data_IF_355790243803
#
_entry.id   IF_355790243803
#
_cell.length_a   1.000
_cell.length_b   1.000
_cell.length_c   1.000
_cell.angle_alpha   90.00
_cell.angle_beta   90.00
_cell.angle_gamma   90.00
#
_symmetry.space_group_name_H-M   'P 1'
#
loop_
_entity.id
_entity.type
_entity.pdbx_description
1 polymer ?
#
# COMPACT_ATOMS: atom_id res chain seq x y z
N UNK A 1 9.26 14.46 -23.95
CA UNK A 1 7.87 12.72 -23.96
C UNK A 1 7.48 12.60 -22.73
N UNK A 2 6.54 13.02 -21.96
CA UNK A 2 5.91 13.39 -21.24
C UNK A 2 6.33 12.27 -19.82
N UNK A 3 6.72 12.45 -18.92
CA UNK A 3 7.75 11.03 -18.03
C UNK A 3 6.61 10.79 -16.48
N UNK A 4 5.63 10.69 -16.85
CA UNK A 4 4.70 10.35 -16.10
C UNK A 4 3.32 9.57 -16.11
N UNK A 5 4.05 8.19 -16.63
CA UNK A 5 3.06 7.33 -17.08
C UNK A 5 2.32 6.38 -15.59
N UNK A 6 1.53 6.23 -15.55
CA UNK A 6 0.95 5.89 -14.25
C UNK A 6 0.94 4.46 -14.86
N UNK A 7 1.56 3.77 -14.49
CA UNK A 7 1.63 2.20 -14.42
C UNK A 7 0.77 1.29 -13.94
N UNK A 8 1.03 1.32 -12.19
CA UNK A 8 0.43 0.53 -10.95
C UNK A 8 -0.70 1.19 -10.61
N UNK A 9 -2.02 0.67 -10.60
CA UNK A 9 -3.25 1.72 -9.63
C UNK A 9 -3.58 0.76 -8.95
N UNK A 10 -3.97 1.20 -7.53
CA UNK A 10 -4.56 0.23 -6.85
C UNK A 10 -5.88 1.10 -6.39
N UNK A 11 -6.98 0.56 -6.70
CA UNK A 11 -8.01 0.89 -6.63
C UNK A 11 -9.27 0.48 -5.23
N UNK A 12 -9.62 1.37 -4.34
CA UNK A 12 -10.29 0.81 -3.01
C UNK A 12 -11.84 0.87 -3.59
N UNK A 13 -12.86 -0.21 -3.01
CA UNK A 13 -14.16 0.32 -3.38
C UNK A 13 -14.48 -0.06 -2.07
N UNK A 14 -15.79 0.92 -1.48
CA UNK A 14 -16.06 0.95 -0.24
C UNK A 14 -17.37 -0.01 -0.11
N UNK A 15 -17.90 -0.42 0.53
CA UNK A 15 -19.48 -1.29 0.78
C UNK A 15 -19.97 -0.60 0.62
N UNK A 16 -20.64 0.44 0.78
CA UNK A 16 -21.55 1.48 0.33
C UNK A 16 -21.43 2.01 -1.22
N UNK A 17 -20.20 0.81 -2.05
CA UNK A 17 -20.67 1.25 -3.31
C UNK A 17 -21.06 0.38 -4.08
N UNK A 18 -20.96 -1.16 -3.32
CA UNK A 18 -20.79 -2.62 -3.67
C UNK A 18 -22.05 -3.02 -3.28
N UNK A 19 -23.07 -2.89 -2.24
CA UNK A 19 -24.01 -3.14 -1.29
C UNK A 19 -25.01 -1.86 -1.88
N UNK A 20 -26.30 -2.60 -2.79
CA UNK A 20 -27.33 -1.56 -3.03
C UNK A 20 -28.62 -2.06 -1.65
N UNK A 21 -29.61 -1.19 -0.82
CA UNK A 21 -30.61 -1.84 0.11
C UNK A 21 -31.55 -2.64 -1.17
N UNK A 22 -31.35 -2.56 -2.17
CA UNK A 22 -32.49 -2.95 -3.11
C UNK A 22 -32.12 -4.19 -3.75
N UNK A 23 -30.88 -4.11 -4.38
CA UNK A 23 -30.39 -5.31 -5.47
C UNK A 23 -28.79 -5.82 -4.40
N UNK A 24 -29.00 -6.91 -5.17
CA UNK A 24 -27.74 -7.76 -4.59
C UNK A 24 -25.89 -7.04 -4.40
N UNK A 25 -26.43 -6.13 -6.14
CA UNK A 25 -24.66 -5.68 -6.17
C UNK A 25 -25.27 -4.32 -6.27
N UNK A 26 -25.04 -2.96 -6.82
CA UNK A 26 -25.17 -1.55 -7.49
C UNK A 26 -24.97 -2.16 -8.50
N UNK A 27 -24.99 -2.52 -9.90
CA UNK A 27 -24.52 -3.07 -11.10
C UNK A 27 -24.31 -1.73 -11.65
N UNK A 28 -24.72 -0.35 -11.62
CA UNK A 28 -24.81 0.41 -12.18
C UNK A 28 -23.44 1.32 -11.50
N UNK A 29 -23.11 1.72 -11.00
CA UNK A 29 -22.06 1.55 -10.16
C UNK A 29 -20.61 1.10 -10.32
N UNK A 30 -20.93 -0.79 -9.94
CA UNK A 30 -20.13 -1.60 -10.56
C UNK A 30 -19.73 -2.05 -11.62
N UNK A 31 -20.85 -1.45 -12.58
CA UNK A 31 -20.54 -1.97 -14.11
C UNK A 31 -19.82 -0.63 -14.64
N UNK A 32 -19.76 0.56 -14.05
CA UNK A 32 -19.27 1.67 -14.57
C UNK A 32 -17.53 1.27 -14.36
N UNK A 33 -17.40 1.20 -13.27
CA UNK A 33 -15.95 1.32 -12.42
C UNK A 33 -15.51 -0.51 -13.07
N UNK A 34 -16.24 -1.19 -13.52
CA UNK A 34 -15.64 -2.18 -14.50
C UNK A 34 -15.10 -2.42 -15.64
N UNK A 35 -16.48 -1.46 -16.51
CA UNK A 35 -15.64 -0.68 -17.78
C UNK A 35 -14.43 -0.27 -17.96
N UNK A 36 -14.35 1.09 -16.74
CA UNK A 36 -13.21 1.33 -16.58
C UNK A 36 -12.04 0.82 -16.38
N UNK A 37 -11.76 -0.11 -15.27
CA UNK A 37 -10.95 -0.97 -14.87
C UNK A 37 -10.48 -1.61 -16.18
N UNK A 38 -11.30 -1.88 -17.05
CA UNK A 38 -11.20 -3.23 -18.07
C UNK A 38 -10.61 -2.48 -19.20
N UNK A 39 -10.58 -1.26 -19.28
CA UNK A 39 -10.15 -0.12 -20.42
C UNK A 39 -9.01 0.50 -20.12
N UNK A 40 -8.53 0.70 -18.78
CA UNK A 40 -7.42 1.08 -18.25
C UNK A 40 -6.14 -0.83 -18.30
N UNK A 41 -7.04 -1.72 -17.92
CA UNK A 41 -6.17 -3.03 -18.23
C UNK A 41 -5.51 -3.16 -19.67
N UNK A 42 -6.48 -3.08 -20.59
CA UNK A 42 -5.98 -2.93 -21.89
C UNK A 42 -5.29 -1.72 -22.49
N UNK A 43 -5.40 -0.59 -22.39
CA UNK A 43 -3.86 0.20 -21.84
C UNK A 43 -3.01 -0.35 -21.31
N UNK A 44 -2.62 -1.56 -20.64
CA UNK A 44 -1.72 -2.17 -19.90
C UNK A 44 -1.05 -1.10 -18.64
N UNK A 45 -2.30 -0.86 -18.30
CA UNK A 45 -1.82 -0.34 -17.07
C UNK A 45 -2.29 -2.17 -15.87
N UNK A 46 -1.44 -1.36 -14.89
CA UNK A 46 -1.42 -2.93 -13.45
C UNK A 46 -2.32 -2.78 -12.62
N UNK A 47 -3.85 -3.67 -12.35
CA UNK A 47 -4.39 -2.84 -11.65
C UNK A 47 -4.94 -3.86 -10.71
N UNK A 48 -4.91 -3.63 -9.03
CA UNK A 48 -5.52 -4.42 -8.51
C UNK A 48 -6.46 -3.43 -7.70
N UNK A 49 -7.47 -4.30 -7.34
CA UNK A 49 -8.75 -4.12 -6.43
C UNK A 49 -8.61 -4.30 -5.38
N UNK A 50 -8.80 -3.40 -4.42
CA UNK A 50 -9.22 -3.57 -2.98
C UNK A 50 -10.52 -3.64 -2.59
N UNK A 51 -11.43 -4.68 -2.26
CA UNK A 51 -12.45 -4.76 -1.96
C UNK A 51 -13.24 -4.58 -0.61
N UNK A 52 -14.23 -4.09 -0.03
CA UNK A 52 -15.38 -4.28 1.21
C UNK A 52 -16.59 -5.48 0.41
N UNK A 53 -17.12 -5.40 1.09
CA UNK A 53 -18.53 -6.15 1.36
C UNK A 53 -19.16 -7.64 1.69
N UNK A 54 -17.71 -8.31 1.85
CA UNK A 54 -17.99 -9.73 2.24
C UNK A 54 -18.85 -9.87 3.54
N UNK A 55 -18.94 -8.98 4.51
CA UNK A 55 -19.87 -9.30 5.73
C UNK A 55 -21.30 -9.08 5.24
N UNK A 56 -21.49 -7.54 4.03
CA UNK A 56 -22.66 -7.24 3.98
C UNK A 56 -23.73 -8.73 2.70
N UNK A 57 -22.71 -9.07 2.37
CA UNK A 57 -22.98 -10.39 1.11
C UNK A 57 -23.78 -11.34 1.94
N UNK A 58 -22.83 -11.69 2.83
CA UNK A 58 -22.87 -12.71 4.50
C UNK A 58 -24.38 -12.57 4.91
N UNK A 59 -24.56 -11.49 5.37
CA UNK A 59 -25.82 -10.98 5.55
C UNK A 59 -26.99 -11.32 4.87
N UNK A 60 -26.88 -10.64 3.69
CA UNK A 60 -28.00 -11.06 3.29
C UNK A 60 -28.25 -12.45 2.58
N UNK A 61 -27.29 -13.02 2.42
CA UNK A 61 -27.38 -14.62 2.21
C UNK A 61 -28.10 -15.15 3.79
N UNK A 62 -27.61 -14.75 4.80
CA UNK A 62 -28.38 -15.05 5.69
C UNK A 62 -29.66 -14.94 6.10
N UNK A 63 -30.33 -13.69 5.82
CA UNK A 63 -31.57 -12.94 6.08
C UNK A 63 -31.13 -12.62 7.20
N UNK A 64 -30.30 -11.97 8.09
CA UNK A 64 -29.39 -11.76 9.02
C UNK A 64 -30.25 -9.91 9.21
N UNK A 65 -31.19 -9.76 10.37
CA UNK A 65 -31.91 -8.58 10.55
C UNK A 65 -31.46 -7.79 11.61
N UNK A 66 -30.30 -8.39 12.49
CA UNK A 66 -29.79 -8.16 13.98
C UNK A 66 -28.68 -7.08 13.47
N UNK A 67 -29.10 -5.60 13.61
CA UNK A 67 -28.37 -4.42 13.58
C UNK A 67 -26.63 -4.66 14.05
N UNK A 68 -26.27 -5.34 15.66
CA UNK A 68 -25.19 -5.46 15.99
C UNK A 68 -25.49 -6.67 15.63
N UNK A 69 -23.74 -6.75 14.74
CA UNK A 69 -23.19 -7.97 14.72
C UNK A 69 -21.91 -8.06 15.77
N UNK A 70 -22.27 -9.29 16.73
CA UNK A 70 -20.45 -9.95 17.56
C UNK A 70 -19.14 -9.66 16.52
N UNK A 71 -18.10 -9.28 17.23
CA UNK A 71 -17.12 -10.34 16.39
C UNK A 71 -17.19 -11.66 15.74
N UNK A 72 -17.68 -12.41 16.08
CA UNK A 72 -18.02 -14.03 16.12
C UNK A 72 -18.78 -13.90 14.56
N UNK A 73 -19.91 -13.19 14.57
CA UNK A 73 -20.79 -13.03 14.16
C UNK A 73 -20.51 -12.45 12.37
N UNK A 74 -19.65 -11.43 12.84
CA UNK A 74 -18.93 -10.53 10.99
C UNK A 74 -18.02 -11.71 10.21
N UNK A 75 -17.06 -12.27 11.54
CA UNK A 75 -15.90 -13.12 11.02
C UNK A 75 -17.33 -14.37 10.01
N UNK A 76 -18.11 -14.64 11.02
CA UNK A 76 -18.68 -16.17 10.18
C UNK A 76 -19.43 -15.65 8.98
N UNK A 77 -20.05 -14.73 8.98
CA UNK A 77 -20.37 -13.66 7.92
C UNK A 77 -20.07 -13.58 6.51
N UNK A 78 -18.69 -12.97 6.96
CA UNK A 78 -17.70 -12.87 5.87
C UNK A 78 -17.15 -13.77 5.72
N UNK A 79 -16.93 -15.10 5.82
CA UNK A 79 -16.64 -16.51 5.71
C UNK A 79 -17.66 -17.04 4.64
N UNK A 80 -18.78 -16.49 4.94
CA UNK A 80 -20.32 -16.94 4.02
C UNK A 80 -20.19 -15.86 2.24
N UNK A 81 -19.97 -14.52 3.04
CA UNK A 81 -20.09 -13.40 1.96
C UNK A 81 -18.55 -13.37 0.62
N UNK A 82 -17.54 -13.61 1.20
CA UNK A 82 -16.56 -13.95 0.82
C UNK A 82 -16.56 -14.27 -0.46
N UNK A 83 -16.88 -15.80 -0.14
CA UNK A 83 -16.84 -16.24 -2.00
C UNK A 83 -18.10 -16.00 -2.88
N UNK A 84 -19.39 -15.11 -2.73
CA UNK A 84 -20.15 -14.44 -3.30
C UNK A 84 -19.54 -13.30 -3.62
N UNK A 85 -18.79 -12.60 -2.83
CA UNK A 85 -18.57 -11.09 -3.25
C UNK A 85 -17.26 -11.70 -4.34
N UNK A 86 -16.30 -12.77 -4.60
CA UNK A 86 -15.75 -13.30 -5.62
C UNK A 86 -16.67 -13.78 -6.53
N UNK A 87 -17.67 -14.73 -6.52
CA UNK A 87 -18.37 -15.12 -7.19
C UNK A 87 -18.97 -13.88 -8.33
N UNK A 88 -19.40 -12.68 -7.76
CA UNK A 88 -19.89 -11.74 -8.34
C UNK A 88 -18.42 -11.08 -8.96
N UNK A 89 -17.63 -10.80 -8.47
CA UNK A 89 -16.37 -9.83 -9.43
C UNK A 89 -16.30 -11.36 -10.81
N UNK A 90 -16.26 -12.51 -10.02
CA UNK A 90 -15.98 -13.29 -11.81
C UNK A 90 -16.62 -13.44 -12.89
N UNK A 91 -18.21 -12.85 -12.65
CA UNK A 91 -19.06 -13.38 -13.42
C UNK A 91 -18.92 -11.74 -14.32
N UNK A 92 -18.77 -10.81 -13.87
CA UNK A 92 -18.84 -9.31 -13.87
C UNK A 92 -17.42 -9.09 -14.84
N UNK A 93 -16.32 -9.52 -14.57
CA UNK A 93 -15.04 -9.43 -15.26
C UNK A 93 -14.96 -10.82 -16.34
N UNK A 94 -15.51 -11.35 -16.14
CA UNK A 94 -15.76 -12.86 -16.77
C UNK A 94 -16.44 -12.75 -17.99
N UNK A 95 -17.18 -11.79 -17.89
CA UNK A 95 -18.00 -11.17 -19.31
C UNK A 95 -16.91 -10.77 -20.53
N UNK A 96 -16.18 -9.97 -20.08
CA UNK A 96 -14.75 -9.21 -21.50
C UNK A 96 -13.86 -10.09 -20.84
N UNK A 97 -13.92 -11.38 -20.50
CA UNK A 97 -12.61 -12.46 -20.55
C UNK A 97 -11.12 -12.21 -19.82
N UNK A 98 -11.59 -11.44 -18.51
CA UNK A 98 -10.98 -10.58 -17.82
C UNK A 98 -10.86 -11.71 -16.66
N UNK A 99 -9.37 -12.89 -15.98
CA UNK A 99 -9.39 -13.56 -15.25
C UNK A 99 -9.24 -12.64 -14.06
N UNK A 100 -10.10 -13.05 -12.66
CA UNK A 100 -9.99 -12.30 -11.61
C UNK A 100 -9.05 -13.27 -10.23
N UNK A 101 -7.90 -12.76 -9.03
CA UNK A 101 -7.68 -13.83 -8.56
C UNK A 101 -7.82 -13.18 -6.84
N UNK A 102 -8.22 -13.89 -5.77
CA UNK A 102 -8.55 -13.48 -4.72
C UNK A 102 -6.93 -13.63 -3.61
N UNK A 103 -7.05 -12.69 -3.38
CA UNK A 103 -5.99 -12.77 -2.38
C UNK A 103 -6.76 -12.09 -0.74
N UNK A 104 -6.54 -12.87 0.28
CA UNK A 104 -6.69 -12.18 1.52
C UNK A 104 -5.62 -12.01 2.10
N UNK A 105 -5.89 -11.02 2.51
CA UNK A 105 -4.81 -10.55 4.11
C UNK A 105 -4.82 -10.11 5.20
N UNK A 106 -4.11 -10.01 6.08
CA UNK A 106 -3.93 -9.54 7.17
C UNK A 106 -3.08 -8.38 7.57
N UNK A 107 -3.30 -7.73 8.87
CA UNK A 107 -2.42 -6.30 9.02
C UNK A 107 -0.97 -7.16 9.43
N UNK A 108 -1.26 -8.43 10.28
CA UNK A 108 -0.04 -9.04 10.75
C UNK A 108 0.93 -9.97 9.88
N UNK A 109 0.25 -10.24 9.01
CA UNK A 109 0.66 -10.86 7.75
C UNK A 109 1.14 -9.60 6.74
N UNK A 110 1.11 -8.35 6.41
CA UNK A 110 1.83 -7.54 6.24
C UNK A 110 2.96 -7.03 6.90
N UNK A 111 3.11 -6.75 7.99
CA UNK A 111 3.71 -6.23 9.03
C UNK A 111 5.38 -7.27 9.01
N UNK A 112 4.68 -8.31 9.14
CA UNK A 112 6.27 -9.13 8.52
C UNK A 112 6.67 -9.55 7.49
N UNK A 113 7.99 -8.80 7.23
CA UNK A 113 8.75 -9.08 5.63
C UNK A 113 8.37 -10.18 5.21
N UNK A 114 8.42 -11.43 5.64
CA UNK A 114 8.79 -12.67 4.75
C UNK A 114 7.30 -12.54 4.15
N UNK A 115 5.72 -12.54 5.07
CA UNK A 115 4.61 -12.88 4.36
C UNK A 115 4.06 -11.90 3.33
N UNK A 116 5.07 -10.57 3.82
CA UNK A 116 4.84 -9.77 2.80
C UNK A 116 5.35 -9.73 1.35
N UNK A 117 6.44 -9.98 1.82
CA UNK A 117 7.34 -10.68 -0.07
C UNK A 117 6.75 -11.47 -0.81
N UNK A 118 6.37 -12.53 0.52
CA UNK A 118 5.32 -13.50 -0.83
C UNK A 118 4.40 -12.85 -1.22
N UNK A 119 3.11 -12.21 -0.29
CA UNK A 119 2.34 -11.54 -1.23
C UNK A 119 2.53 -10.66 -2.33
N UNK A 120 3.66 -10.24 -2.33
CA UNK A 120 3.73 -9.30 -3.27
C UNK A 120 4.16 -9.90 -4.49
N UNK A 121 4.93 -11.00 -4.31
CA UNK A 121 5.42 -11.74 -5.43
C UNK A 121 4.49 -12.37 -6.26
N UNK A 122 3.41 -12.85 -5.16
CA UNK A 122 2.14 -13.50 -5.61
C UNK A 122 1.13 -12.40 -6.56
N UNK A 123 0.96 -10.98 -6.23
CA UNK A 123 0.97 -10.31 -6.68
C UNK A 123 1.43 -9.55 -8.41
N UNK A 124 2.63 -9.62 -8.23
CA UNK A 124 3.02 -8.95 -9.51
C UNK A 124 2.95 -10.32 -10.15
N UNK A 125 3.09 -11.50 -9.96
CA UNK A 125 3.03 -12.25 -10.88
C UNK A 125 1.69 -12.54 -11.65
N UNK A 126 0.35 -12.35 -10.64
CA UNK A 126 -0.97 -12.13 -11.52
C UNK A 126 -0.70 -10.90 -12.35
N UNK A 127 -0.19 -9.67 -11.76
CA UNK A 127 -0.09 -8.69 -12.59
C UNK A 127 0.58 -9.05 -14.13
N UNK A 128 1.27 -9.95 -14.16
CA UNK A 128 2.49 -9.97 -15.33
C UNK A 128 1.22 -11.19 -15.83
N UNK A 129 0.74 -11.48 -15.46
CA UNK A 129 -0.56 -12.54 -16.45
C UNK A 129 -1.55 -12.16 -17.07
N UNK A 130 -1.83 -10.43 -16.57
CA UNK A 130 -2.88 -10.12 -17.02
C UNK A 130 -4.28 -10.13 -16.27
N UNK A 131 -4.00 -11.02 -14.84
CA UNK A 131 -5.03 -11.24 -14.28
C UNK A 131 -5.55 -10.45 -12.74
N UNK A 132 -6.56 -10.00 -12.93
CA UNK A 132 -7.11 -8.69 -11.85
C UNK A 132 -6.45 -9.31 -10.81
N UNK A 133 -6.01 -8.86 -9.57
CA UNK A 133 -5.77 -9.25 -8.16
C UNK A 133 -7.15 -8.37 -7.71
N UNK A 134 -7.77 -9.44 -6.46
CA UNK A 134 -8.89 -9.11 -6.11
C UNK A 134 -8.38 -8.94 -4.06
N UNK A 135 -8.04 -8.09 -3.36
CA UNK A 135 -7.53 -8.31 -2.09
C UNK A 135 -8.56 -8.02 -1.29
N UNK A 136 -9.25 -8.43 -0.25
CA UNK A 136 -9.67 -8.50 0.85
C UNK A 136 -8.83 -8.62 1.94
N UNK A 137 -9.57 -8.28 3.55
CA UNK A 137 -9.18 -9.06 4.68
C UNK A 137 -9.54 -9.92 4.77
N UNK A 138 -8.44 -10.56 5.57
CA UNK A 138 -9.06 -11.96 5.76
C UNK A 138 -10.14 -12.55 7.40
N UNK A 139 -10.88 -11.93 7.50
CA UNK A 139 -11.65 -11.31 8.56
C UNK A 139 -11.43 -12.32 9.61
N UNK A 140 -11.84 -14.13 9.14
CA UNK A 140 -12.30 -15.53 10.08
C UNK A 140 -10.89 -15.35 10.82
N UNK A 141 -9.36 -14.64 10.61
CA UNK A 141 -8.45 -14.98 11.16
C UNK A 141 -8.04 -13.60 12.13
N UNK A 142 -8.87 -12.41 11.81
CA UNK A 142 -8.65 -11.28 12.51
C UNK A 142 -9.06 -10.94 14.56
N UNK A 143 -8.20 -10.60 14.82
CA UNK A 143 -8.86 -10.18 16.28
C UNK A 143 -9.12 -8.90 16.31
N UNK A 144 -10.00 -7.89 17.34
CA UNK A 144 -10.26 -6.39 17.02
C UNK A 144 -9.64 -5.83 17.16
N UNK A 145 -8.15 -6.46 17.93
CA UNK A 145 -7.02 -5.42 18.21
C UNK A 145 -6.29 -5.08 16.41
N UNK A 146 -6.19 -6.42 16.25
CA UNK A 146 -5.33 -6.70 15.02
C UNK A 146 -6.60 -5.85 13.20
N UNK A 147 -7.95 -5.76 13.66
CA UNK A 147 -8.54 -5.21 12.44
C UNK A 147 -7.88 -4.17 11.82
N UNK A 148 -7.50 -3.97 10.37
CA UNK A 148 -7.41 -2.61 9.60
C UNK A 148 -8.19 -1.60 9.95
N UNK A 149 -9.89 -1.59 10.10
CA UNK A 149 -11.37 -0.99 11.22
C UNK A 149 -11.67 -0.34 9.85
N UNK A 150 -11.02 -0.13 8.50
CA UNK A 150 -11.21 -0.03 6.86
C UNK A 150 -10.12 -0.54 5.89
N UNK A 151 -11.35 -1.07 5.40
CA UNK A 151 -9.77 -1.35 3.73
C UNK A 151 -9.26 -0.53 3.29
N UNK A 152 -9.79 0.83 3.17
CA UNK A 152 -8.71 1.80 3.23
C UNK A 152 -7.31 1.83 4.12
N UNK A 153 -7.02 1.51 5.07
CA UNK A 153 -5.46 1.17 4.99
C UNK A 153 -4.79 -0.08 4.20
N UNK A 154 -5.73 -0.83 4.48
CA UNK A 154 -5.33 -2.59 3.69
C UNK A 154 -4.94 -1.71 2.04
N UNK A 155 -5.59 -1.37 1.33
CA UNK A 155 -5.59 -0.20 0.17
C UNK A 155 -3.91 0.75 0.14
N UNK A 156 -4.07 1.48 1.30
CA UNK A 156 -2.95 2.23 1.26
C UNK A 156 -1.51 1.00 1.59
N UNK A 157 -1.43 0.35 2.28
CA UNK A 157 -0.56 -0.19 3.07
C UNK A 157 0.13 -1.43 1.74
N UNK A 158 -0.98 -1.94 0.82
CA UNK A 158 -0.76 -2.46 -0.27
C UNK A 158 -0.28 -1.79 -1.30
N UNK A 159 -0.72 -0.68 -1.77
CA UNK A 159 -0.21 0.49 -2.68
C UNK A 159 1.14 0.58 -2.20
N UNK A 160 1.82 1.19 -0.94
CA UNK A 160 2.90 1.47 -0.79
C UNK A 160 3.99 0.52 -1.20
N UNK A 161 3.33 -0.41 -0.81
CA UNK A 161 4.16 -2.23 -0.51
C UNK A 161 4.36 -2.39 -2.02
N UNK A 162 3.32 -2.68 -2.95
CA UNK A 162 3.60 -2.91 -4.46
C UNK A 162 4.07 -1.93 -5.18
N UNK A 163 4.35 -0.43 -4.39
CA UNK A 163 5.09 0.66 -5.21
C UNK A 163 3.90 0.88 -6.01
N UNK A 164 2.57 1.36 -6.19
CA UNK A 164 1.85 1.65 -7.34
C UNK A 164 2.04 3.17 -7.49
N UNK A 165 1.65 3.52 -8.18
CA UNK A 165 1.64 5.02 -8.30
C UNK A 165 0.95 5.90 -8.17
N UNK A 166 -0.52 5.18 -7.81
CA UNK A 166 -1.38 5.83 -7.42
C UNK A 166 -2.61 4.80 -6.79
N UNK A 167 -3.12 5.72 -5.66
CA UNK A 167 -3.87 4.85 -4.30
C UNK A 167 -5.58 5.68 -5.06
N UNK A 168 -6.89 5.05 -5.45
CA UNK A 168 -8.21 5.68 -5.15
C UNK A 168 -8.66 4.90 -4.30
N UNK A 169 -9.10 6.02 -4.12
CA UNK A 169 -10.29 5.63 -2.79
C UNK A 169 -11.80 5.81 -2.91
N UNK A 170 -12.19 5.08 -3.54
CA UNK A 170 -13.79 5.08 -3.62
C UNK A 170 -14.99 5.04 -2.79
N UNK A 171 -15.41 5.87 -2.69
CA UNK A 171 -16.05 6.49 -1.55
C UNK A 171 -17.62 7.05 -1.95
N UNK A 172 -18.73 7.19 -0.62
CA UNK A 172 -19.81 8.10 -1.12
C UNK A 172 -19.81 9.41 -1.45
N UNK A 173 -18.88 10.17 -0.69
CA UNK A 173 -18.90 11.66 -1.14
C UNK A 173 -17.68 11.93 -1.88
N UNK A 174 -18.32 13.12 -2.43
CA UNK A 174 -17.54 13.69 -3.67
C UNK A 174 -16.05 14.20 -3.30
N UNK A 175 -15.71 14.69 -1.65
CA UNK A 175 -14.63 15.40 -2.08
C UNK A 175 -14.26 15.43 -0.56
N UNK A 176 -13.11 15.64 0.24
CA UNK A 176 -12.59 16.05 1.36
C UNK A 176 -13.32 17.73 1.48
N UNK A 177 -14.01 18.02 2.66
CA UNK A 177 -14.19 19.24 2.85
C UNK A 177 -13.23 19.99 3.97
N UNK A 178 -12.77 21.33 3.64
CA UNK A 178 -11.96 22.07 4.72
C UNK A 178 -13.24 22.67 5.82
N UNK A 179 -12.16 23.20 6.93
CA UNK A 179 -13.58 23.86 8.02
C UNK A 179 -14.29 24.84 7.97
N UNK A 180 -14.06 25.45 6.04
CA UNK A 180 -15.30 26.26 5.90
C UNK A 180 -16.03 26.15 5.18
N UNK A 181 -15.97 24.63 4.84
CA UNK A 181 -17.32 23.73 4.39
C UNK A 181 -16.62 23.91 2.55
N UNK A 182 -15.78 23.91 2.42
CA UNK A 182 -15.44 24.52 0.99
C UNK A 182 -14.50 22.78 0.42
N UNK A 183 -14.57 22.47 -0.77
CA UNK A 183 -13.57 21.03 -1.18
C UNK A 183 -12.61 21.34 -1.38
N UNK A 184 -11.95 20.47 -0.57
CA UNK A 184 -10.16 20.47 -0.49
C UNK A 184 -9.90 19.84 -2.17
N UNK A 185 -9.47 20.73 -3.06
CA UNK A 185 -8.77 20.14 -4.33
C UNK A 185 -7.71 19.50 -4.52
N UNK A 186 -6.59 20.01 -3.90
CA UNK A 186 -4.97 19.28 -4.31
C UNK A 186 -4.42 19.64 -2.42
N UNK A 187 -3.56 18.28 -1.98
CA UNK A 187 -2.64 18.16 -1.44
C UNK A 187 -1.45 17.78 -1.10
N UNK A 188 -0.38 18.39 -1.03
CA UNK A 188 1.21 18.17 -0.98
C UNK A 188 1.00 17.48 0.44
N UNK A 189 1.06 17.62 0.80
CA UNK A 189 0.82 16.47 2.72
C UNK A 189 -0.35 17.13 3.52
N UNK A 190 -0.64 15.94 4.34
CA UNK A 190 -1.97 15.80 4.89
C UNK A 190 -1.85 16.75 6.12
N UNK A 191 -2.23 17.88 6.59
CA UNK A 191 -1.94 19.22 7.88
C UNK A 191 -2.55 18.44 8.72
N UNK A 192 -2.34 18.80 9.72
CA UNK A 192 -3.28 18.35 11.36
C UNK A 192 -4.34 19.53 11.36
N UNK A 193 -4.56 20.60 10.07
CA UNK A 193 -5.68 21.16 10.31
C UNK A 193 -6.62 20.66 9.39
N UNK A 194 -6.24 20.12 8.52
CA UNK A 194 -7.12 18.87 7.59
C UNK A 194 -7.61 17.65 7.91
N UNK A 195 -6.89 16.99 9.01
CA UNK A 195 -7.13 15.88 9.72
C UNK A 195 -8.40 16.44 11.12
N UNK A 196 -8.05 17.74 11.62
CA UNK A 196 -8.81 18.33 12.57
C UNK A 196 -10.41 18.40 11.44
N UNK A 197 -10.43 18.54 11.05
CA UNK A 197 -11.58 19.51 9.87
C UNK A 197 -12.67 18.35 9.53
N UNK A 198 -11.78 16.79 9.38
CA UNK A 198 -12.39 15.71 9.31
C UNK A 198 -12.92 15.00 10.22
N UNK A 199 -12.72 15.68 11.47
CA UNK A 199 -13.45 15.32 13.20
C UNK A 199 -14.24 16.20 13.19
N UNK A 200 -14.76 16.78 12.70
CA UNK A 200 -15.89 18.31 13.01
C UNK A 200 -16.91 17.77 13.16
N UNK A 201 -17.65 18.40 13.83
CA UNK A 201 -19.18 18.23 14.19
C UNK A 201 -20.09 18.62 13.66
N UNK A 202 -20.42 17.55 12.17
CA UNK A 202 -21.24 18.20 11.08
C UNK A 202 -22.32 16.64 10.13
N UNK A 203 -21.02 15.90 10.48
CA UNK A 203 -21.40 14.29 9.56
C UNK A 203 -21.86 13.46 9.96
N UNK A 204 -23.40 13.04 10.57
CA UNK A 204 -24.35 12.44 11.26
C UNK A 204 -24.73 10.94 11.02
N UNK A 205 -23.42 10.63 10.25
CA UNK A 205 -23.11 8.96 10.30
C UNK A 205 -21.75 8.28 9.73
N UNK A 206 -21.11 9.37 10.11
CA UNK A 206 -19.33 9.08 9.39
C UNK A 206 -17.98 9.74 10.08
N UNK A 207 -18.74 10.21 11.45
CA UNK A 207 -17.84 10.84 12.52
C UNK A 207 -16.12 10.10 12.39
N UNK A 208 -16.07 8.50 11.73
CA UNK A 208 -14.51 8.17 12.06
C UNK A 208 -14.06 7.80 10.49
N UNK A 209 -15.00 7.62 9.61
CA UNK A 209 -14.50 7.44 8.78
C UNK A 209 -13.30 7.73 7.38
N UNK A 210 -13.96 9.44 7.44
CA UNK A 210 -12.98 10.44 6.65
C UNK A 210 -11.73 10.65 7.77
N UNK A 211 -11.60 10.36 8.98
CA UNK A 211 -10.07 10.70 9.67
C UNK A 211 -9.62 9.48 9.64
N UNK A 212 -10.42 8.56 9.26
CA UNK A 212 -9.14 7.57 8.59
C UNK A 212 -8.83 6.79 7.33
N UNK A 213 -9.55 7.26 6.42
CA UNK A 213 -9.13 7.63 4.71
C UNK A 213 -7.82 9.09 4.52
N UNK A 214 -7.71 9.88 5.51
CA UNK A 214 -7.04 10.67 5.45
C UNK A 214 -5.57 10.06 5.84
N UNK A 215 -5.62 9.39 7.22
CA UNK A 215 -4.45 8.93 7.89
C UNK A 215 -3.84 7.69 6.87
N UNK A 216 -4.89 7.11 6.00
CA UNK A 216 -4.09 5.94 5.45
C UNK A 216 -3.70 6.88 3.87
N UNK A 217 -4.28 7.44 3.49
CA UNK A 217 -4.30 8.68 2.35
C UNK A 217 -2.35 8.96 2.68
N UNK A 218 -2.23 9.04 3.74
CA UNK A 218 -1.18 9.70 4.30
C UNK A 218 0.02 8.73 4.43
N UNK A 219 -0.09 7.79 4.64
CA UNK A 219 0.63 6.81 5.16
C UNK A 219 0.82 5.96 3.38
N UNK A 220 0.16 5.96 2.94
CA UNK A 220 0.40 6.23 1.33
C UNK A 220 1.40 7.01 0.74
N UNK A 221 0.74 8.11 1.05
CA UNK A 221 2.13 9.80 0.52
C UNK A 221 3.30 9.33 1.42
N UNK A 222 3.54 8.97 1.78
CA UNK A 222 4.81 8.85 2.60
C UNK A 222 5.58 7.59 2.54
N UNK A 223 5.09 6.37 1.37
CA UNK A 223 5.41 5.53 1.38
C UNK A 223 5.78 5.86 -0.59
N UNK A 224 5.48 7.15 -1.27
CA UNK A 224 5.66 7.48 -2.58
C UNK A 224 4.31 7.67 -3.12
N UNK A 225 2.90 6.84 -2.89
CA UNK A 225 2.07 7.37 -3.55
C UNK A 225 1.06 8.31 -3.83
N UNK A 226 0.92 8.68 -4.50
CA UNK A 226 -0.37 9.94 -4.93
C UNK A 226 -1.38 8.96 -4.44
N UNK A 227 -2.61 9.86 -4.06
CA UNK A 227 -3.72 9.41 -3.71
C UNK A 227 -5.15 10.67 -4.80
N UNK A 228 -6.41 9.56 -4.22
CA UNK A 228 -7.52 10.19 -4.80
C UNK A 228 -8.64 9.99 -4.23
N UNK A 229 -9.13 10.53 -3.38
CA UNK A 229 -10.79 10.49 -2.74
C UNK A 229 -11.66 10.98 -3.65
N UNK A 230 -12.64 10.20 -3.69
CA UNK A 230 -13.56 10.51 -4.45
C UNK A 230 -15.18 9.90 -3.96
N UNK A 231 -15.97 10.45 -5.22
CA UNK A 231 -17.17 9.55 -5.56
C UNK A 231 -17.19 8.31 -6.24
N UNK A 232 -17.16 6.79 -5.75
CA UNK A 232 -17.57 6.21 -7.08
C UNK A 232 -18.84 6.73 -7.94
N UNK A 233 -19.15 7.08 -7.33
CA UNK A 233 -20.57 7.37 -8.17
C UNK A 233 -20.51 7.98 -9.41
N UNK A 234 -19.63 8.88 -9.59
CA UNK A 234 -19.43 9.20 -10.70
C UNK A 234 -19.31 8.74 -12.07
N UNK A 235 -19.66 8.76 -13.00
CA UNK A 235 -19.50 7.81 -14.16
C UNK A 235 -18.16 8.29 -14.91
N UNK A 236 -17.08 7.37 -15.22
CA UNK A 236 -15.70 7.42 -15.58
C UNK A 236 -14.62 8.23 -14.74
N UNK A 237 -15.26 7.98 -13.76
CA UNK A 237 -13.71 8.70 -12.24
C UNK A 237 -12.42 7.78 -12.54
N UNK A 238 -12.62 7.02 -12.76
CA UNK A 238 -11.01 6.02 -12.64
C UNK A 238 -10.85 6.70 -14.06
N UNK A 239 -11.09 6.43 -15.13
CA UNK A 239 -10.80 7.16 -16.37
C UNK A 239 -10.05 8.73 -16.26
N UNK A 240 -10.88 9.49 -15.66
CA UNK A 240 -10.77 10.94 -15.26
C UNK A 240 -8.97 10.94 -14.55
N UNK A 241 -9.38 10.43 -13.28
CA UNK A 241 -8.45 10.59 -12.36
C UNK A 241 -7.22 10.39 -12.98
N UNK A 242 -7.06 8.96 -13.85
CA UNK A 242 -5.69 8.98 -14.24
C UNK A 242 -5.30 9.89 -15.82
N UNK A 243 -6.23 10.38 -16.53
CA UNK A 243 -6.13 11.55 -17.64
C UNK A 243 -5.19 12.96 -16.55
N UNK A 244 -6.07 13.15 -15.61
CA UNK A 244 -5.75 14.51 -14.94
C UNK A 244 -4.53 14.53 -13.76
N UNK A 245 -4.31 13.51 -13.97
CA UNK A 245 -2.88 13.16 -12.89
C UNK A 245 -1.72 14.27 -13.00
N UNK A 246 -1.38 14.20 -14.41
CA UNK A 246 -0.19 14.95 -14.94
C UNK A 246 -0.18 16.56 -14.82
N UNK A 247 -1.69 17.00 -14.61
CA UNK A 247 -1.73 18.06 -14.15
C UNK A 247 -2.01 18.41 -12.51
N UNK A 248 -2.78 17.87 -12.33
CA UNK A 248 -2.65 17.99 -11.05
C UNK A 248 -1.72 17.58 -9.80
N UNK A 249 -0.52 16.85 -10.47
CA UNK A 249 1.06 16.55 -9.91
C UNK A 249 1.94 17.83 -10.50
N UNK A 250 1.19 18.67 -11.13
CA UNK A 250 2.55 20.37 -11.61
C UNK A 250 2.06 21.08 -10.29
N UNK A 251 3.31 21.76 -9.59
CA UNK A 251 2.73 22.37 -8.85
C UNK A 251 2.68 23.86 -9.08
N UNK A 252 3.21 24.11 -10.46
CA UNK A 252 2.33 25.76 -11.07
C UNK A 252 1.22 25.39 -11.85
N UNK A 253 0.65 24.03 -11.89
CA UNK A 253 -0.89 24.10 -12.65
C UNK A 253 -1.96 24.46 -11.46
N UNK A 254 -3.28 25.07 -11.92
CA UNK A 254 -4.53 25.27 -11.06
C UNK A 254 -5.50 23.83 -11.42
N UNK A 255 -5.15 23.43 -9.76
CA UNK A 255 -7.05 22.37 -10.59
C UNK A 255 -8.02 23.14 -10.83
N UNK A 256 -8.41 22.22 -11.98
CA UNK A 256 -9.68 22.47 -12.58
C UNK A 256 -11.04 23.03 -11.19
N UNK A 257 -11.90 23.70 -11.67
CA UNK A 257 -12.95 24.37 -10.34
C UNK A 257 -14.44 22.86 -10.45
N UNK A 258 -14.10 22.40 -11.52
CA UNK A 258 -15.19 20.67 -11.75
C UNK A 258 -14.69 19.33 -11.32
N UNK A 259 -13.19 19.82 -11.37
CA UNK A 259 -12.31 18.31 -11.13
C UNK A 259 -13.01 17.55 -10.02
N UNK A 260 -13.59 16.11 -9.68
CA UNK A 260 -13.79 15.54 -8.57
C UNK A 260 -13.18 15.22 -7.66
N UNK A 261 -13.22 14.96 -6.59
CA UNK A 261 -12.48 14.43 -5.77
C UNK A 261 -11.08 15.45 -4.70
N UNK A 262 -10.46 14.94 -3.59
CA UNK A 262 -9.35 15.88 -3.41
C UNK A 262 -8.41 15.00 -3.77
N UNK A 263 -7.35 15.66 -4.10
CA UNK A 263 -6.29 14.65 -4.64
C UNK A 263 -5.01 15.01 -3.81
N UNK A 264 -4.40 13.98 -3.49
CA UNK A 264 -3.05 14.10 -2.41
C UNK A 264 -1.62 13.55 -3.65
N UNK A 265 -0.47 14.64 -3.57
CA UNK A 265 0.41 14.68 -4.84
C UNK A 265 1.49 14.47 -3.79
N UNK A 266 1.80 13.15 -4.42
CA UNK A 266 3.44 13.05 -3.33
C UNK A 266 4.14 13.43 -4.18
N UNK A 267 5.03 14.39 -3.36
CA UNK A 267 6.16 14.96 -4.25
C UNK A 267 7.08 14.66 -4.80
N UNK A 268 6.77 13.18 -4.65
CA UNK A 268 8.51 12.41 -4.40
C UNK A 268 8.23 11.17 -4.88
N UNK A 269 7.07 10.91 -6.09
CA UNK A 269 6.87 9.82 -6.89
C UNK A 269 8.15 8.77 -7.46
N UNK A 270 8.50 7.61 -6.50
CA UNK A 270 10.09 6.56 -6.90
C UNK A 270 10.56 6.43 -5.94
N UNK A 271 11.48 5.80 -5.61
CA UNK A 271 12.25 5.72 -4.84
C UNK A 271 12.95 6.48 -4.08
N UNK A 272 12.76 7.55 -3.98
CA UNK A 272 13.49 8.76 -3.01
C UNK A 272 12.45 8.90 -1.98
N UNK A 273 10.65 8.81 -2.05
CA UNK A 273 10.12 8.38 -1.06
C UNK A 273 10.26 7.37 -0.42
N UNK A 274 10.58 6.01 -0.97
CA UNK A 274 10.92 4.76 -0.38
C UNK A 274 12.29 4.79 0.84
N UNK A 275 13.00 5.57 -0.23
CA UNK A 275 14.32 6.03 0.82
C UNK A 275 14.08 6.45 2.10
N UNK A 276 13.24 7.69 1.80
CA UNK A 276 12.73 8.46 2.81
C UNK A 276 12.12 7.84 4.01
N UNK A 277 11.17 7.01 3.62
CA UNK A 277 10.68 6.16 4.39
C UNK A 277 11.75 5.21 5.47
N UNK A 278 12.45 4.32 4.92
CA UNK A 278 13.87 3.65 5.35
C UNK A 278 14.40 4.26 6.29
N UNK A 279 14.81 6.02 5.81
CA UNK A 279 15.35 6.86 6.76
C UNK A 279 14.42 7.23 7.99
N UNK A 280 13.23 7.37 7.89
CA UNK A 280 12.23 7.92 9.10
C UNK A 280 11.57 6.59 9.60
N UNK A 281 11.73 5.35 9.41
CA UNK A 281 10.73 3.87 9.74
C UNK A 281 11.45 3.69 11.30
N UNK A 282 11.28 4.51 12.35
CA UNK A 282 11.95 4.18 13.54
C UNK A 282 13.74 3.53 13.74
N UNK A 283 14.34 3.82 14.78
CA UNK A 283 15.28 3.33 15.22
C UNK A 283 15.62 2.24 14.61
N UNK A 284 17.43 1.76 14.24
CA UNK A 284 17.58 0.83 13.38
C UNK A 284 17.53 -0.38 14.67
N UNK A 285 17.53 -1.57 14.50
CA UNK A 285 17.01 -2.65 15.49
C UNK A 285 18.71 -3.39 15.44
N UNK A 286 19.54 -3.49 14.82
CA UNK A 286 20.63 -3.46 14.62
C UNK A 286 21.45 -3.25 13.83
N UNK A 287 22.85 -3.66 13.96
CA UNK A 287 24.39 -3.16 12.77
C UNK A 287 24.90 -4.21 11.92
N UNK A 288 24.84 -3.40 10.44
CA UNK A 288 25.47 -4.68 10.13
C UNK A 288 27.16 -3.88 9.52
N UNK A 289 28.26 -4.44 10.20
CA UNK A 289 29.40 -4.12 9.38
C UNK A 289 30.38 -4.65 8.70
N UNK A 290 30.49 -3.75 7.12
CA UNK A 290 30.59 -4.74 6.21
C UNK A 290 32.74 -4.33 5.56
N UNK A 291 32.94 -5.46 4.52
CA UNK A 291 34.06 -5.24 4.25
C UNK A 291 34.18 -3.97 3.40
N UNK A 292 35.44 -3.61 3.10
CA UNK A 292 35.43 -2.24 2.07
C UNK A 292 35.48 -2.40 0.25
N UNK A 293 35.58 -3.58 0.11
CA UNK A 293 34.54 -4.35 -1.57
C UNK A 293 33.07 -3.67 -1.47
N UNK A 294 32.42 -4.21 -0.52
CA UNK A 294 30.80 -4.25 -0.17
C UNK A 294 30.57 -2.25 -0.22
N UNK A 295 31.36 -1.52 1.03
CA UNK A 295 31.51 -0.27 1.55
C UNK A 295 31.35 0.53 -0.12
N UNK A 296 32.69 0.42 -0.95
CA UNK A 296 33.04 0.59 -2.37
C UNK A 296 31.35 0.77 -3.43
N UNK A 297 31.14 -0.86 -3.22
CA UNK A 297 29.87 -1.15 -4.07
C UNK A 297 28.61 -0.34 -3.49
N UNK A 298 28.40 -0.58 -2.28
CA UNK A 298 27.61 0.33 -1.37
C UNK A 298 26.85 1.54 -1.88
N UNK A 299 28.15 2.72 -1.95
CA UNK A 299 28.75 3.84 -2.15
C UNK A 299 27.84 4.12 -4.11
N UNK A 300 28.28 3.26 -5.11
CA UNK A 300 28.10 3.14 -6.61
C UNK A 300 26.02 3.77 -6.26
N UNK A 301 25.71 3.04 -5.06
CA UNK A 301 24.32 3.64 -5.51
C UNK A 301 23.20 2.42 -5.85
N UNK A 302 23.54 1.49 -6.62
CA UNK A 302 22.87 0.97 -7.77
C UNK A 302 23.10 -0.99 -7.25
N UNK A 303 23.72 -1.02 -5.98
CA UNK A 303 24.22 -2.56 -5.72
C UNK A 303 23.46 -3.02 -4.49
N UNK A 304 22.89 -4.27 -3.89
CA UNK A 304 22.48 -4.60 -2.97
C UNK A 304 23.66 -5.16 -2.17
N UNK A 305 23.87 -4.89 -0.56
CA UNK A 305 24.34 -5.74 0.13
C UNK A 305 24.14 -7.03 0.17
N UNK A 306 25.64 -8.07 0.44
CA UNK A 306 25.47 -9.48 -0.28
C UNK A 306 25.85 -9.95 1.00
N UNK A 307 25.49 -11.53 1.33
CA UNK A 307 26.09 -12.10 2.62
C UNK A 307 27.76 -11.64 2.63
N UNK A 308 27.98 -12.14 1.72
CA UNK A 308 29.58 -12.43 1.26
C UNK A 308 30.29 -11.15 2.02
N UNK A 309 29.75 -9.78 1.60
CA UNK A 309 30.41 -8.67 2.27
C UNK A 309 30.09 -8.38 3.50
N UNK A 310 29.51 -8.92 4.51
CA UNK A 310 29.04 -9.04 5.76
C UNK A 310 30.32 -9.31 6.49
N UNK A 311 30.66 -8.82 7.34
CA UNK A 311 31.80 -9.10 8.34
C UNK A 311 31.25 -9.36 9.94
N UNK A 312 30.80 -8.73 10.38
CA UNK A 312 29.83 -8.27 11.68
C UNK A 312 28.70 -8.31 11.63
N UNK A 313 27.76 -8.84 12.74
CA UNK A 313 26.63 -8.22 12.62
C UNK A 313 26.16 -7.89 14.23
N UNK A 314 25.77 -6.85 14.48
CA UNK A 314 25.56 -6.78 16.19
C UNK A 314 23.83 -6.26 16.33
N UNK A 315 23.61 -6.61 17.74
CA UNK A 315 22.05 -6.83 17.64
C UNK A 315 21.01 -7.49 17.08
N UNK A 316 20.11 -8.15 17.57
CA UNK A 316 19.15 -8.64 17.16
C UNK A 316 17.55 -8.14 16.23
N UNK A 317 17.78 -8.96 15.04
CA UNK A 317 17.14 -8.12 14.14
C UNK A 317 16.54 -9.09 13.21
N UNK A 318 15.23 -8.90 12.46
CA UNK A 318 14.31 -10.39 11.71
C UNK A 318 14.58 -9.62 10.45
N UNK A 319 14.39 -10.50 9.43
CA UNK A 319 14.02 -9.67 7.84
C UNK A 319 12.91 -8.61 8.09
N UNK A 320 12.80 -7.67 7.66
CA UNK A 320 11.89 -6.81 7.62
C UNK A 320 12.25 -5.53 8.31
N UNK A 321 13.28 -5.92 9.48
CA UNK A 321 13.69 -4.38 10.19
C UNK A 321 14.67 -3.67 9.72
N UNK A 322 14.05 -2.53 9.91
CA UNK A 322 15.67 -1.27 9.56
C UNK A 322 16.39 -1.77 10.38
N UNK A 323 17.92 -2.23 9.91
CA UNK A 323 19.62 -2.28 10.17
C UNK A 323 20.63 -0.78 9.91
N UNK A 324 21.17 -0.55 10.64
CA UNK A 324 22.32 -0.02 9.83
C UNK A 324 23.51 -0.47 9.31
N UNK A 325 24.36 0.14 8.27
CA UNK A 325 25.10 -0.54 7.37
C UNK A 325 26.49 0.05 8.11
N UNK A 326 27.25 -0.59 8.72
CA UNK A 326 28.30 0.79 8.84
C UNK A 326 29.94 -0.07 8.17
N UNK A 327 30.67 0.65 8.28
CA UNK A 327 32.37 0.42 7.87
C UNK A 327 32.54 -0.33 9.40
N UNK A 328 34.15 -0.95 9.05
CA UNK A 328 34.73 -1.40 9.77
C UNK A 328 35.09 -0.69 11.08
N UNK A 329 35.20 0.28 10.78
CA UNK A 329 35.32 1.71 11.84
C UNK A 329 34.13 2.41 12.40
N UNK A 330 33.11 1.69 12.38
CA UNK A 330 31.62 2.13 12.49
C UNK A 330 31.20 3.32 11.98
N UNK A 331 31.39 3.84 11.00
CA UNK A 331 31.25 4.60 10.31
C UNK A 331 30.16 4.53 9.25
N UNK A 332 28.35 5.01 9.83
CA UNK A 332 27.09 4.67 9.34
C UNK A 332 27.23 5.07 7.78
N UNK A 333 27.41 3.72 6.72
CA UNK A 333 27.34 4.25 5.44
C UNK A 333 25.99 4.61 4.75
N UNK A 334 24.55 3.20 5.17
CA UNK A 334 23.44 3.48 4.83
C UNK A 334 22.88 2.75 5.98
N UNK A 335 21.21 2.63 5.80
CA UNK A 335 19.97 2.28 6.25
C UNK A 335 18.91 1.32 5.34
N UNK A 336 19.11 0.47 5.99
CA UNK A 336 18.20 -0.68 5.22
C UNK A 336 17.20 -1.83 5.60
N UNK A 337 16.36 -2.12 5.04
CA UNK A 337 15.61 -3.16 5.79
C UNK A 337 16.25 -4.49 5.01
N UNK A 338 17.03 -5.27 6.26
CA UNK A 338 17.20 -6.54 6.33
C UNK A 338 16.22 -7.46 5.45
N UNK A 339 17.04 -8.18 4.40
CA UNK A 339 16.47 -9.35 3.44
C UNK A 339 16.46 -10.72 4.63
N UNK A 340 17.44 -10.66 5.10
CA UNK A 340 17.94 -11.94 6.65
C UNK A 340 17.68 -11.19 8.21
N UNK A 341 17.52 -12.18 8.88
CA UNK A 341 17.75 -12.03 10.32
C UNK A 341 19.23 -12.04 10.44
N UNK A 342 19.26 -11.31 11.56
CA UNK A 342 20.55 -11.47 12.85
C UNK A 342 21.37 -13.06 12.49
N UNK A 343 20.34 -13.93 12.85
CA UNK A 343 20.53 -15.54 13.15
C UNK A 343 21.01 -16.12 11.79
N UNK A 344 19.79 -15.83 10.36
CA UNK A 344 20.51 -16.03 9.09
C UNK A 344 21.55 -15.56 8.72
N UNK A 345 22.18 -14.32 8.71
CA UNK A 345 23.30 -13.82 8.66
C UNK A 345 24.73 -14.10 9.39
N UNK A 346 24.19 -14.18 10.62
CA UNK A 346 25.11 -15.00 11.59
C UNK A 346 25.48 -16.35 10.83
N UNK A 347 24.72 -17.31 10.28
CA UNK A 347 24.84 -18.51 9.53
C UNK A 347 26.02 -18.52 8.42
N UNK A 348 25.14 -17.17 7.68
CA UNK A 348 25.53 -17.11 6.00
C UNK A 348 26.80 -16.02 5.62
N UNK A 349 27.15 -15.23 6.55
CA UNK A 349 27.81 -14.13 6.37
C UNK A 349 29.29 -14.58 5.94
N UNK A 350 29.44 -14.40 4.50
CA UNK A 350 31.25 -14.66 4.20
C UNK A 350 30.61 -15.68 2.91
N UNK A 351 29.59 -16.36 2.86
CA UNK A 351 28.71 -17.06 1.34
C UNK A 351 27.88 -16.11 0.38
N UNK A 352 27.99 -16.70 -0.75
CA UNK A 352 27.56 -16.67 -1.75
C UNK A 352 26.20 -16.72 -2.01
N UNK A 353 24.95 -16.02 -2.16
CA UNK A 353 23.80 -15.91 -2.62
C UNK A 353 23.29 -17.16 -3.23
N UNK A 354 24.27 -17.77 -4.31
CA UNK A 354 23.66 -19.31 -4.29
C UNK A 354 24.03 -20.29 -3.44
N UNK A 355 24.70 -20.45 -2.81
CA UNK A 355 25.12 -21.16 -1.85
C UNK A 355 24.00 -21.66 -0.58
N UNK A 356 23.66 -19.89 -0.33
CA UNK A 356 22.31 -19.61 0.61
C UNK A 356 21.31 -20.37 0.17
N UNK A 357 20.74 -20.36 -1.58
CA UNK A 357 19.71 -20.95 -1.79
C UNK A 357 20.14 -21.89 -2.30
N UNK A 358 20.43 -22.66 -2.10
CA UNK A 358 20.60 -24.34 -1.98
C UNK A 358 20.45 -24.62 -0.57
N UNK A 359 20.67 -23.85 0.44
CA UNK A 359 20.36 -24.12 1.66
C UNK A 359 19.53 -24.47 2.17
N UNK A 360 18.66 -23.05 2.14
CA UNK A 360 17.56 -22.35 2.52
C UNK A 360 16.40 -22.56 1.59
N UNK A 361 16.72 -22.90 -0.28
CA UNK A 361 15.43 -23.42 -1.09
C UNK A 361 14.74 -21.46 -1.27
N UNK A 362 15.14 -20.65 -1.11
CA UNK A 362 14.47 -19.33 -1.20
C UNK A 362 15.22 -18.93 -2.93
N UNK A 363 14.30 -18.02 -3.75
CA UNK A 363 14.83 -17.28 -4.12
C UNK A 363 16.38 -16.52 -4.04
N UNK A 364 16.99 -16.48 -4.96
CA UNK A 364 18.16 -15.61 -5.20
C UNK A 364 18.11 -14.07 -4.55
N UNK A 365 17.15 -13.48 -4.96
CA UNK A 365 16.49 -11.95 -4.52
C UNK A 365 16.31 -11.91 -3.17
N UNK A 366 15.89 -13.22 -2.63
CA UNK A 366 15.45 -13.07 -1.12
C UNK A 366 17.01 -13.68 -0.10
N UNK A 367 18.02 -14.03 -0.77
CA UNK A 367 19.12 -14.10 -0.06
C UNK A 367 20.25 -12.96 -0.44
N UNK A 368 19.91 -12.16 -0.57
CA UNK A 368 21.06 -11.16 -0.15
C UNK A 368 20.95 -10.32 1.18
N UNK A 369 21.35 -9.61 1.47
CA UNK A 369 21.72 -8.79 2.67
C UNK A 369 20.36 -8.09 3.17
N UNK A 370 20.37 -7.39 2.14
CA UNK A 370 20.07 -5.95 1.99
C UNK A 370 19.80 -5.54 0.53
N UNK A 371 18.64 -5.57 0.16
CA UNK A 371 18.40 -5.29 -1.45
C UNK A 371 18.50 -3.61 -1.46
N UNK A 372 19.38 -3.39 -3.14
CA UNK A 372 19.50 -1.89 -3.21
C UNK A 372 18.05 -0.74 -3.28
N UNK A 373 17.29 -1.10 -3.64
CA UNK A 373 15.80 -0.75 -3.63
C UNK A 373 15.21 -0.09 -2.46
N UNK A 374 15.54 -1.21 -0.73
CA UNK A 374 15.54 -0.89 0.08
C UNK A 374 16.40 -0.63 0.96
N UNK A 375 17.17 0.49 0.28
CA UNK A 375 18.11 0.69 1.46
C UNK A 375 18.71 2.30 0.68
N UNK A 376 19.61 3.32 1.50
CA UNK A 376 19.92 3.98 1.73
C UNK A 376 21.07 4.85 1.88
N UNK A 377 22.15 4.99 1.80
CA UNK A 377 23.15 5.83 1.85
C UNK A 377 23.25 6.66 2.51
N UNK A 378 23.70 7.09 3.24
CA UNK A 378 23.92 8.11 4.61
C UNK A 378 25.08 9.11 4.05
N UNK A 379 24.73 10.02 3.30
CA UNK A 379 25.77 10.84 2.43
C UNK A 379 26.13 12.33 4.22
N UNK A 380 27.43 12.36 3.91
CA UNK A 380 27.46 13.68 5.06
C UNK A 380 27.17 14.99 4.78
N UNK A 381 26.47 15.48 4.27
CA UNK A 381 25.40 16.31 4.05
C UNK A 381 24.23 16.48 4.84
N UNK A 382 23.88 15.31 5.84
CA UNK A 382 22.46 15.44 6.06
C UNK A 382 22.55 15.04 7.50
N UNK A 383 23.20 16.57 8.01
CA UNK A 383 23.07 16.83 9.33
C UNK A 383 22.27 17.67 9.98
N UNK A 384 20.87 17.95 8.92
CA UNK A 384 19.90 18.87 9.09
C UNK A 384 18.75 18.51 8.66
N UNK A 385 18.51 17.12 9.62
CA UNK A 385 16.75 17.00 10.09
C UNK A 385 16.92 17.05 10.99
N UNK A 386 16.13 18.08 11.77
CA UNK A 386 15.79 18.18 13.29
C UNK A 386 15.37 16.87 14.28
N UNK A 387 16.09 16.71 14.73
CA UNK A 387 15.78 15.79 16.27
C UNK A 387 14.72 16.16 17.00
N UNK A 388 13.91 15.76 16.82
CA UNK A 388 12.40 16.22 17.56
C UNK A 388 12.30 15.65 18.47
N UNK A 389 13.07 15.84 19.71
CA UNK A 389 13.37 15.41 20.96
C UNK A 389 11.99 15.82 21.65
N UNK A 390 11.12 14.65 21.54
CA UNK A 390 9.52 14.91 22.62
C UNK A 390 9.78 15.69 23.84
N UNK A 391 9.29 16.40 23.91
CA UNK A 391 8.41 16.81 25.27
C UNK A 391 7.16 16.59 25.39
#
# INVERSE_FOLDING_TARGET
>A
MSKTSVKRIVIKVGTALIDSEKDQYDHHVVGNLTESIIRQMQLKREIVLVSSGAVGAGRRRMNWTQDQASLIDRQALAAIGQPRLMGFYNEIFGQSGVPVAQILLTRLGLENRQRYLNARHTIERLLAWGVLPIINENDTVVTEELQFGDNDRLAAVVAGKIHSNLLILLTDVESVWDQENRPVRRVWGVSADLLAAAGGPGSGRSRGGMKSKLRSVQEAMLMGVSAVITSGRIPGIIDQIIEHLPLMSDPNSTPPENLPGTWFISQNGGVDSRKRWILTCGAAKGRILVDEGARQALQRGDRSLLPSGVLRIEGTFHAGEAVSICSLENEPIAQGLANLSSQELEKFHGRSTREIREEIGRPIKTCVAVHHDDMVLITAAGHDIPIQNGD
#
